data_IF_907580007556
#
_entry.id   IF_907580007556
#
_cell.length_a   1.000
_cell.length_b   1.000
_cell.length_c   1.000
_cell.angle_alpha   90.00
_cell.angle_beta   90.00
_cell.angle_gamma   90.00
#
_symmetry.space_group_name_H-M   'P 1'
#
loop_
_entity.id
_entity.type
_entity.pdbx_description
1 polymer ?
#
# COMPACT_ATOMS: atom_id res chain seq x y z
N UNK A 1 10.82 -48.40 -3.12
CA UNK A 1 11.17 -47.32 -2.88
C UNK A 1 11.85 -46.88 -3.48
N UNK A 2 11.47 -45.75 -4.48
CA UNK A 2 11.87 -45.27 -6.04
C UNK A 2 12.68 -44.06 -5.13
N UNK A 3 13.90 -44.21 -5.02
CA UNK A 3 15.24 -43.19 -5.05
C UNK A 3 15.10 -42.13 -6.10
N UNK A 4 14.38 -41.13 -6.72
CA UNK A 4 14.83 -39.92 -7.32
C UNK A 4 15.98 -39.40 -7.07
N UNK A 5 16.85 -39.47 -7.42
CA UNK A 5 18.18 -39.16 -7.35
C UNK A 5 18.14 -37.29 -7.08
N UNK A 6 18.29 -36.58 -6.00
CA UNK A 6 18.14 -35.77 -5.45
C UNK A 6 19.02 -34.55 -6.77
N UNK A 7 19.64 -34.89 -7.52
CA UNK A 7 20.17 -33.84 -8.96
C UNK A 7 19.33 -33.74 -9.99
N UNK A 8 18.46 -34.77 -9.93
CA UNK A 8 17.00 -34.75 -11.48
C UNK A 8 16.31 -33.74 -10.69
N UNK A 9 15.74 -33.83 -9.40
CA UNK A 9 14.70 -32.40 -8.78
C UNK A 9 15.39 -31.38 -9.07
N UNK A 10 16.99 -31.41 -8.45
CA UNK A 10 17.46 -30.08 -8.20
C UNK A 10 17.83 -29.24 -10.00
N UNK A 11 17.89 -30.45 -10.44
CA UNK A 11 17.87 -29.81 -12.50
C UNK A 11 16.70 -29.56 -12.64
N UNK A 12 15.53 -30.09 -12.31
CA UNK A 12 14.20 -29.50 -12.71
C UNK A 12 13.71 -28.53 -11.94
N UNK A 13 13.93 -27.96 -10.65
CA UNK A 13 14.06 -26.96 -10.24
C UNK A 13 14.59 -25.83 -10.64
N UNK A 14 16.03 -26.08 -11.47
CA UNK A 14 16.56 -24.81 -11.75
C UNK A 14 16.34 -24.45 -13.20
N UNK A 15 16.24 -25.76 -13.82
CA UNK A 15 15.47 -25.28 -15.52
C UNK A 15 14.34 -24.43 -15.14
N UNK A 16 13.10 -24.67 -14.33
CA UNK A 16 11.86 -24.44 -14.18
C UNK A 16 12.25 -23.01 -13.90
N UNK A 17 13.30 -22.68 -12.65
CA UNK A 17 13.66 -21.59 -12.07
C UNK A 17 13.83 -20.89 -13.48
N UNK A 18 14.97 -21.07 -14.73
CA UNK A 18 15.30 -20.32 -15.66
C UNK A 18 14.05 -20.34 -16.75
N UNK A 19 13.13 -21.35 -16.67
CA UNK A 19 12.43 -20.80 -17.61
C UNK A 19 10.81 -20.10 -17.07
N UNK A 20 10.64 -19.85 -15.84
CA UNK A 20 9.85 -18.76 -15.08
C UNK A 20 10.27 -17.67 -14.82
N UNK A 21 11.59 -17.53 -15.24
CA UNK A 21 13.06 -16.62 -15.31
C UNK A 21 13.58 -16.06 -16.59
N UNK A 22 12.60 -16.17 -17.60
CA UNK A 22 12.89 -15.80 -18.97
C UNK A 22 12.53 -14.76 -19.07
N UNK A 23 13.14 -13.61 -19.39
CA UNK A 23 13.11 -11.72 -19.47
C UNK A 23 12.44 -11.74 -20.57
N UNK A 24 11.81 -12.85 -21.60
CA UNK A 24 11.65 -12.17 -22.72
C UNK A 24 10.05 -12.90 -22.88
N UNK A 25 10.11 -13.68 -21.49
CA UNK A 25 8.28 -14.00 -21.16
C UNK A 25 7.45 -12.91 -20.09
N UNK A 26 8.88 -11.73 -19.39
CA UNK A 26 8.22 -11.26 -18.53
C UNK A 26 7.33 -9.83 -19.95
N UNK A 27 6.21 -9.97 -20.12
CA UNK A 27 5.99 -8.70 -20.41
C UNK A 27 6.45 -7.64 -20.15
N UNK A 28 7.48 -7.16 -20.35
CA UNK A 28 8.44 -6.12 -19.51
C UNK A 28 7.85 -4.34 -19.91
N UNK A 29 6.95 -4.61 -18.57
CA UNK A 29 6.09 -3.21 -18.60
C UNK A 29 5.29 -2.51 -19.59
N UNK A 30 4.19 -3.10 -19.45
CA UNK A 30 2.83 -2.56 -20.36
C UNK A 30 2.83 -0.82 -20.97
N UNK A 31 3.81 -0.40 -20.38
CA UNK A 31 3.52 1.50 -20.27
C UNK A 31 5.01 2.17 -20.95
N UNK A 32 4.42 2.28 -21.95
CA UNK A 32 6.09 3.20 -22.50
C UNK A 32 6.16 4.05 -21.84
N UNK A 33 7.89 4.91 -21.97
CA UNK A 33 7.72 5.98 -21.20
C UNK A 33 7.38 7.32 -21.06
N UNK A 34 6.86 7.20 -22.14
CA UNK A 34 5.88 8.91 -22.41
C UNK A 34 4.70 8.22 -22.11
N UNK A 35 4.50 7.07 -21.76
CA UNK A 35 3.31 7.09 -20.93
C UNK A 35 3.74 7.28 -19.32
N UNK A 36 4.28 6.26 -19.03
CA UNK A 36 5.16 6.21 -17.87
C UNK A 36 4.91 8.26 -16.90
N UNK A 37 5.66 9.11 -17.94
CA UNK A 37 6.03 10.56 -17.48
C UNK A 37 4.62 11.23 -17.14
N UNK A 38 3.18 10.93 -18.78
CA UNK A 38 2.60 11.71 -18.70
C UNK A 38 1.16 11.16 -17.41
N UNK A 39 1.17 10.02 -17.12
CA UNK A 39 0.26 8.73 -16.56
C UNK A 39 -0.14 9.15 -14.90
N UNK A 40 -0.72 9.77 -14.52
CA UNK A 40 -0.78 9.59 -12.91
C UNK A 40 -0.69 8.57 -12.49
N UNK A 41 0.31 7.70 -12.85
CA UNK A 41 -0.09 6.16 -12.69
C UNK A 41 -0.15 5.77 -10.64
N UNK A 42 0.28 6.92 -9.73
CA UNK A 42 -0.56 7.36 -8.75
C UNK A 42 -1.17 8.19 -8.63
N UNK A 43 -2.52 8.01 -8.52
CA UNK A 43 -3.22 9.34 -7.70
C UNK A 43 -2.65 9.01 -6.37
N UNK A 44 -1.61 10.25 -6.49
CA UNK A 44 -1.56 10.97 -5.19
C UNK A 44 -2.44 11.43 -4.23
N UNK A 45 -3.30 11.43 -4.32
CA UNK A 45 -4.46 12.29 -3.98
C UNK A 45 -5.90 11.02 -3.27
N UNK A 46 -5.55 10.92 -2.10
CA UNK A 46 -6.65 9.37 -1.83
C UNK A 46 -8.20 9.68 -2.45
N UNK A 47 -8.96 8.47 -2.66
CA UNK A 47 -10.62 9.06 -2.89
C UNK A 47 -10.89 10.10 -1.85
N UNK A 48 -11.41 10.55 -2.35
CA UNK A 48 -11.90 12.30 -1.31
C UNK A 48 -12.77 11.51 -0.26
N UNK A 49 -13.33 10.28 -0.27
CA UNK A 49 -14.40 9.79 0.75
C UNK A 49 -13.40 8.99 2.21
N UNK A 50 -12.11 9.32 2.11
CA UNK A 50 -11.58 9.09 3.45
C UNK A 50 -11.87 10.04 4.32
N UNK A 51 -12.22 11.06 4.28
CA UNK A 51 -12.31 11.91 4.94
C UNK A 51 -13.51 12.86 5.03
N UNK A 52 -14.71 11.71 3.69
CA UNK A 52 -16.17 12.41 3.69
C UNK A 52 -16.54 11.85 4.75
N UNK A 53 -17.97 12.68 5.46
CA UNK A 53 -19.21 12.24 5.91
C UNK A 53 -20.37 12.26 5.93
N UNK A 54 -20.47 11.77 4.18
CA UNK A 54 -21.44 11.46 3.90
C UNK A 54 -21.61 10.31 3.69
N UNK A 55 -21.60 9.31 4.84
CA UNK A 55 -22.13 8.21 5.67
C UNK A 55 -23.51 7.82 5.81
N UNK A 56 -24.85 6.84 5.43
CA UNK A 56 -25.63 6.33 5.13
C UNK A 56 -25.86 5.65 6.15
N UNK A 57 -26.37 6.48 7.32
CA UNK A 57 -26.94 4.58 8.73
C UNK A 57 -27.38 3.82 7.97
N UNK A 58 -26.52 2.98 8.61
CA UNK A 58 -27.68 1.38 8.53
C UNK A 58 -28.67 1.14 8.99
N UNK A 59 -29.70 0.90 8.01
CA UNK A 59 -30.67 0.00 8.41
C UNK A 59 -30.24 -1.41 9.15
N UNK A 60 -31.22 -1.01 10.44
CA UNK A 60 -31.78 -3.15 10.45
C UNK A 60 -32.71 -3.79 10.61
N UNK A 61 -32.99 -4.99 9.86
CA UNK A 61 -34.28 -5.47 9.65
C UNK A 61 -34.90 -5.80 10.84
N UNK A 62 -36.42 -5.59 10.74
CA UNK A 62 -37.43 -5.28 11.42
C UNK A 62 -37.26 -6.08 12.73
N UNK A 63 -37.72 -5.73 14.25
CA UNK A 63 -37.94 -6.67 15.15
C UNK A 63 -36.12 -7.06 16.10
N UNK A 64 -35.26 -6.51 14.78
CA UNK A 64 -33.60 -6.74 15.25
C UNK A 64 -32.54 -5.42 15.64
N UNK A 65 -31.94 -5.52 16.67
CA UNK A 65 -31.02 -4.76 17.22
C UNK A 65 -29.77 -4.73 17.77
N UNK A 66 -28.63 -4.30 16.98
CA UNK A 66 -27.43 -4.32 17.40
C UNK A 66 -26.58 -4.27 18.77
N UNK A 67 -26.53 -5.37 19.30
CA UNK A 67 -25.83 -5.53 20.75
C UNK A 67 -24.63 -5.16 20.94
N UNK A 68 -23.54 -5.64 19.77
CA UNK A 68 -22.40 -4.96 20.16
C UNK A 68 -21.31 -4.91 18.57
N UNK A 69 -21.11 -4.02 18.52
CA UNK A 69 -19.80 -3.40 17.02
C UNK A 69 -18.81 -4.02 17.73
N UNK A 70 -18.15 -4.31 16.97
CA UNK A 70 -16.33 -4.57 16.93
C UNK A 70 -15.70 -3.84 15.57
N UNK A 71 -14.85 -2.73 15.54
CA UNK A 71 -14.56 -2.02 14.54
C UNK A 71 -12.97 -2.38 14.37
N UNK A 72 -12.25 -3.15 13.55
CA UNK A 72 -10.86 -3.25 13.26
C UNK A 72 -10.53 -2.42 12.30
N UNK A 73 -9.54 -1.37 12.30
CA UNK A 73 -9.10 -0.34 11.39
C UNK A 73 -7.44 -0.86 11.34
N UNK A 74 -7.21 -0.52 10.18
CA UNK A 74 -5.81 0.28 10.42
C UNK A 74 -5.11 1.02 10.54
N UNK A 75 -3.75 1.09 11.42
CA UNK A 75 -2.88 2.30 11.39
C UNK A 75 -3.42 3.42 10.41
N UNK A 76 -3.61 4.71 10.87
CA UNK A 76 -3.04 5.99 9.58
C UNK A 76 -2.07 5.83 8.53
N UNK A 77 -1.90 6.65 7.49
CA UNK A 77 -0.76 7.17 6.76
C UNK A 77 0.63 7.31 7.74
N UNK A 78 1.52 6.74 7.20
CA UNK A 78 2.54 6.69 8.33
C UNK A 78 4.12 6.74 7.08
N UNK A 79 5.26 7.40 7.54
CA UNK A 79 6.16 7.54 7.10
C UNK A 79 6.66 6.16 7.26
N UNK A 80 7.47 5.80 5.83
CA UNK A 80 8.26 4.61 5.45
C UNK A 80 9.14 4.11 6.55
N UNK A 81 8.80 2.65 6.48
CA UNK A 81 10.25 1.88 7.62
C UNK A 81 11.48 2.19 7.54
N UNK A 82 12.23 1.64 8.11
CA UNK A 82 13.64 1.50 8.11
C UNK A 82 14.50 1.13 7.08
N UNK A 83 13.89 -0.11 6.64
CA UNK A 83 14.33 -0.62 5.40
C UNK A 83 14.21 -0.11 4.18
N UNK A 84 12.76 0.77 4.02
CA UNK A 84 12.51 1.42 2.70
C UNK A 84 13.14 2.83 2.73
N UNK A 85 13.44 3.93 3.89
CA UNK A 85 14.39 4.34 4.18
C UNK A 85 15.62 4.05 3.52
N UNK A 86 16.51 3.12 4.13
CA UNK A 86 17.56 2.71 3.19
C UNK A 86 18.00 2.56 1.56
N UNK A 87 16.62 1.80 1.35
CA UNK A 87 16.96 1.90 -0.30
C UNK A 87 16.32 2.87 -0.61
N UNK A 88 15.44 3.98 -0.11
CA UNK A 88 15.44 5.18 -1.02
C UNK A 88 17.12 6.03 -0.89
N UNK A 89 17.59 6.08 0.29
CA UNK A 89 19.20 6.29 0.53
C UNK A 89 19.69 5.79 -0.66
N UNK A 90 19.71 4.41 -1.14
CA UNK A 90 20.79 3.74 -2.28
C UNK A 90 20.06 4.37 -3.47
N UNK A 91 18.72 4.55 -3.61
CA UNK A 91 18.03 5.27 -4.99
C UNK A 91 18.83 6.49 -5.39
N UNK A 92 18.97 7.27 -4.49
CA UNK A 92 19.22 8.66 -4.10
C UNK A 92 20.46 8.72 -4.37
N UNK A 93 21.51 7.69 -4.14
CA UNK A 93 22.87 7.79 -4.71
C UNK A 93 22.97 7.35 -6.74
N UNK A 94 22.29 6.53 -6.77
CA UNK A 94 21.77 5.94 -8.08
C UNK A 94 21.85 7.17 -9.58
N UNK A 95 20.22 8.03 -8.26
CA UNK A 95 20.12 9.04 -9.28
C UNK A 95 20.21 10.33 -9.06
N UNK A 96 21.88 10.06 -8.35
CA UNK A 96 22.18 11.44 -8.16
C UNK A 96 22.84 12.35 -9.82
N UNK A 97 23.26 11.02 -10.35
CA UNK A 97 24.05 11.58 -12.08
C UNK A 97 23.01 11.36 -12.88
N UNK A 98 21.56 10.84 -12.88
CA UNK A 98 20.70 11.09 -14.05
C UNK A 98 19.94 12.30 -14.18
N UNK A 99 20.48 12.61 -15.47
CA UNK A 99 20.17 13.90 -15.56
C UNK A 99 18.30 14.37 -15.60
N UNK A 100 17.29 13.28 -15.67
CA UNK A 100 15.67 13.21 -15.39
C UNK A 100 15.39 13.37 -14.17
N UNK A 101 16.48 13.13 -13.24
CA UNK A 101 16.06 12.73 -11.57
C UNK A 101 16.20 14.34 -11.03
N UNK A 102 16.89 15.18 -11.82
CA UNK A 102 17.38 17.08 -11.07
C UNK A 102 16.24 17.41 -10.46
N UNK A 103 16.45 17.41 -9.44
CA UNK A 103 15.41 17.91 -8.53
C UNK A 103 14.28 17.31 -7.68
N UNK A 104 14.22 15.71 -7.57
CA UNK A 104 13.24 14.98 -7.14
C UNK A 104 14.18 13.56 -6.51
N UNK A 105 15.52 13.30 -6.96
CA UNK A 105 15.88 12.28 -6.55
C UNK A 105 16.43 12.05 -4.80
N UNK A 106 16.41 13.19 -4.14
CA UNK A 106 16.62 12.93 -2.71
C UNK A 106 15.90 12.62 -2.07
N UNK A 107 15.99 11.56 -1.26
CA UNK A 107 15.20 11.08 0.33
C UNK A 107 15.02 11.96 0.58
N UNK A 108 13.89 12.81 1.03
CA UNK A 108 13.03 13.33 1.86
C UNK A 108 12.80 12.84 3.48
N UNK A 109 13.12 11.50 4.00
CA UNK A 109 12.73 10.64 4.84
C UNK A 109 13.55 10.52 5.78
N UNK A 110 13.87 11.29 7.35
CA UNK A 110 14.82 10.78 7.91
C UNK A 110 14.32 9.32 8.80
N UNK A 111 15.47 8.57 9.08
CA UNK A 111 15.40 7.78 9.98
C UNK A 111 14.89 7.79 11.49
N UNK A 112 15.32 8.89 11.94
CA UNK A 112 14.10 9.15 13.45
C UNK A 112 12.98 9.34 13.27
N UNK A 113 12.12 9.32 12.16
CA UNK A 113 10.95 9.97 11.59
C UNK A 113 10.19 8.69 11.43
N UNK A 114 11.19 7.07 11.32
CA UNK A 114 10.63 6.05 10.55
C UNK A 114 8.73 5.59 11.65
N UNK A 115 8.24 5.19 10.75
CA UNK A 115 6.96 4.59 11.02
C UNK A 115 5.72 5.85 11.98
N UNK A 116 6.69 7.24 11.92
CA UNK A 116 5.48 7.99 12.75
C UNK A 116 4.40 8.57 11.83
N UNK A 117 2.98 8.36 12.14
CA UNK A 117 2.14 8.79 11.69
C UNK A 117 2.59 10.34 10.79
N UNK A 118 2.11 10.77 9.38
CA UNK A 118 1.69 11.94 9.16
C UNK A 118 0.59 12.86 9.36
N UNK A 119 0.56 14.21 9.60
CA UNK A 119 -1.27 14.63 9.78
C UNK A 119 -2.08 14.56 9.30
N UNK A 120 -2.01 13.47 8.38
CA UNK A 120 -3.13 12.93 7.14
C UNK A 120 -3.34 11.36 8.01
N UNK A 121 -2.27 10.78 8.76
CA UNK A 121 -2.49 9.13 9.08
C UNK A 121 -3.10 9.52 10.72
N UNK A 122 -2.62 11.04 11.09
CA UNK A 122 -3.77 11.19 12.63
C UNK A 122 -5.35 12.04 12.58
N UNK A 123 -5.39 11.95 11.03
CA UNK A 123 -6.41 12.77 10.94
C UNK A 123 -7.77 11.43 10.40
N UNK A 124 -6.96 10.38 9.37
CA UNK A 124 -7.55 9.32 9.37
C UNK A 124 -8.75 8.15 9.84
N UNK A 125 -7.90 8.05 11.61
CA UNK A 125 -8.58 7.19 12.16
C UNK A 125 -9.83 7.92 12.68
N UNK A 126 -9.15 9.29 13.17
CA UNK A 126 -10.56 10.50 13.69
C UNK A 126 -11.76 10.69 12.94
N UNK A 127 -11.49 10.15 11.27
CA UNK A 127 -12.55 10.82 10.52
C UNK A 127 -13.57 8.88 10.93
N UNK A 128 -12.35 7.71 10.69
CA UNK A 128 -12.95 6.60 10.74
C UNK A 128 -14.43 6.37 11.95
N UNK A 129 -13.89 7.23 13.20
CA UNK A 129 -14.69 7.32 14.25
C UNK A 129 -16.36 7.65 13.97
N UNK A 130 -15.43 9.22 13.31
CA UNK A 130 -16.48 9.62 13.00
C UNK A 130 -18.33 9.21 11.96
N UNK A 131 -17.16 8.43 10.88
CA UNK A 131 -18.32 7.48 9.82
C UNK A 131 -18.62 5.95 10.57
N UNK A 132 -17.96 5.50 11.40
CA UNK A 132 -18.72 4.75 12.47
C UNK A 132 -19.75 5.42 13.44
N UNK A 133 -19.77 6.52 14.14
CA UNK A 133 -20.54 7.21 14.97
C UNK A 133 -21.84 7.26 13.95
N UNK A 134 -21.42 8.03 12.65
CA UNK A 134 -22.91 7.81 11.51
C UNK A 134 -23.34 6.81 11.53
N UNK A 135 -22.66 5.86 10.98
CA UNK A 135 -23.20 4.80 10.35
C UNK A 135 -24.15 4.05 11.24
N UNK A 136 -23.50 3.89 12.22
CA UNK A 136 -24.09 3.28 13.62
C UNK A 136 -25.05 4.14 14.62
N UNK A 137 -25.45 5.18 14.13
CA UNK A 137 -26.11 6.02 14.84
C UNK A 137 -27.10 6.05 16.34
N UNK A 138 -28.35 4.29 15.41
CA UNK A 138 -29.07 3.79 16.48
C UNK A 138 -28.20 3.45 18.01
N UNK A 139 -26.73 2.61 17.71
CA UNK A 139 -26.31 2.39 18.41
C UNK A 139 -25.79 2.94 19.75
N UNK A 140 -25.13 4.29 18.75
CA UNK A 140 -24.24 4.97 19.61
C UNK A 140 -24.80 6.22 20.40
N UNK A 141 -26.59 6.34 19.80
CA UNK A 141 -27.31 7.64 20.60
C UNK A 141 -28.56 6.99 21.57
N UNK A 142 -28.78 5.59 21.52
CA UNK A 142 -29.58 5.21 22.56
C UNK A 142 -30.77 5.83 22.20
#
# INVERSE_FOLDING_TARGET
MMLFPYRILYSIFIINLFVSYNPTLCETYKYTREYLLNSKLFNLEPPQTAFSLDIQPISYPDKCELKQLHSVSRHGSRLPDPENIIAFDELEKIFANVSVAKGWYKNPFLMRKSHHLVKRGELEPYFDGLQSRKRYAKFWNG
#
